data_IF_636568069701
#
_entry.id   IF_636568069701
#
_cell.length_a   1.000
_cell.length_b   1.000
_cell.length_c   1.000
_cell.angle_alpha   90.00
_cell.angle_beta   90.00
_cell.angle_gamma   90.00
#
_symmetry.space_group_name_H-M   'P 1'
#
loop_
_entity.id
_entity.type
_entity.pdbx_description
1 polymer ?
#
# COMPACT_ATOMS: atom_id res chain seq x y z
N UNK A 1 29.79 -25.91 28.95
CA UNK A 1 30.57 -24.48 28.58
C UNK A 1 29.68 -23.78 27.46
N UNK A 2 30.31 -24.72 25.91
CA UNK A 2 29.78 -23.90 24.88
C UNK A 2 28.34 -23.80 24.56
N UNK A 3 27.33 -24.27 25.02
CA UNK A 3 25.95 -23.57 25.38
C UNK A 3 25.65 -22.26 25.43
N UNK A 4 25.77 -21.81 26.59
CA UNK A 4 25.82 -20.72 27.29
C UNK A 4 26.33 -19.45 26.60
N UNK A 5 27.30 -20.06 26.05
CA UNK A 5 28.43 -19.25 25.24
C UNK A 5 27.77 -18.53 24.01
N UNK A 6 27.35 -19.53 23.11
CA UNK A 6 26.49 -19.42 21.75
C UNK A 6 24.90 -18.84 22.25
N UNK A 7 24.44 -19.04 22.95
CA UNK A 7 23.21 -18.51 23.47
C UNK A 7 23.44 -16.68 23.54
N UNK A 8 24.74 -16.45 24.58
CA UNK A 8 25.12 -15.16 25.00
C UNK A 8 25.16 -14.43 23.54
N UNK A 9 25.70 -15.41 22.68
CA UNK A 9 25.88 -14.49 21.28
C UNK A 9 25.41 -14.32 20.45
N UNK A 10 23.83 -15.15 20.38
CA UNK A 10 23.22 -15.07 19.85
C UNK A 10 22.06 -13.67 20.31
N UNK A 11 21.46 -13.85 21.93
CA UNK A 11 21.42 -12.32 22.08
C UNK A 11 21.82 -11.14 21.48
N UNK A 12 23.30 -10.75 21.82
CA UNK A 12 23.96 -9.85 21.46
C UNK A 12 24.15 -9.65 19.97
N UNK A 13 23.85 -10.41 19.18
CA UNK A 13 23.30 -10.17 17.78
C UNK A 13 21.61 -10.14 17.81
N UNK A 14 20.86 -10.23 18.24
CA UNK A 14 20.00 -10.23 17.65
C UNK A 14 19.17 -8.51 18.45
N UNK A 15 19.98 -8.20 19.26
CA UNK A 15 20.09 -6.96 20.40
C UNK A 15 20.65 -5.72 19.79
N UNK A 16 21.51 -5.78 18.24
CA UNK A 16 21.88 -5.23 17.63
C UNK A 16 21.05 -5.05 16.36
N UNK A 17 20.68 -6.24 16.01
CA UNK A 17 19.37 -6.10 14.89
C UNK A 17 18.29 -4.81 15.01
N UNK A 18 17.99 -5.30 16.36
CA UNK A 18 16.68 -4.40 17.20
C UNK A 18 17.36 -2.79 17.28
N UNK A 19 18.18 -2.83 17.37
CA UNK A 19 18.99 -1.35 17.47
C UNK A 19 19.15 -0.37 16.02
N UNK A 20 19.76 -1.51 15.13
CA UNK A 20 19.92 -0.81 13.47
C UNK A 20 18.43 -0.67 13.17
N UNK A 21 17.99 -1.58 13.67
CA UNK A 21 16.25 -1.63 12.67
C UNK A 21 15.65 0.22 13.64
N UNK A 22 15.53 0.06 14.47
CA UNK A 22 15.31 1.06 15.35
C UNK A 22 15.79 2.37 14.63
N UNK A 23 17.30 2.46 14.64
CA UNK A 23 17.93 4.04 13.95
C UNK A 23 17.43 4.26 12.83
N UNK A 24 16.97 2.71 11.97
CA UNK A 24 16.54 2.56 10.40
C UNK A 24 15.19 3.77 11.06
N UNK A 25 14.56 3.03 11.11
CA UNK A 25 13.07 3.61 11.73
C UNK A 25 12.92 5.54 12.21
N UNK A 26 13.81 5.49 12.93
CA UNK A 26 14.17 7.34 13.22
C UNK A 26 14.55 7.78 12.32
N UNK A 27 15.31 7.63 11.34
CA UNK A 27 15.88 7.85 10.26
C UNK A 27 15.55 8.46 9.41
N UNK A 28 14.12 7.12 8.93
CA UNK A 28 12.97 7.49 8.02
C UNK A 28 11.80 8.03 8.54
N UNK A 29 11.68 8.12 9.99
CA UNK A 29 10.45 9.20 10.34
C UNK A 29 11.06 10.76 10.24
N UNK A 30 12.00 11.00 10.70
CA UNK A 30 12.71 12.21 10.79
C UNK A 30 12.79 12.72 9.05
N UNK A 31 13.25 11.92 7.86
CA UNK A 31 13.08 12.33 6.80
C UNK A 31 11.73 12.67 6.42
N UNK A 32 10.97 11.59 6.48
CA UNK A 32 9.45 11.71 6.40
C UNK A 32 8.84 13.31 7.39
N UNK A 33 9.19 13.58 8.16
CA UNK A 33 8.77 15.04 8.96
C UNK A 33 9.23 16.38 8.26
N UNK A 34 10.99 15.88 7.59
CA UNK A 34 11.45 17.00 6.69
C UNK A 34 10.31 17.42 5.08
N UNK A 35 9.50 16.30 4.99
CA UNK A 35 8.52 15.69 3.95
C UNK A 35 9.22 15.77 2.58
N UNK A 36 10.42 14.77 2.78
CA UNK A 36 11.41 13.78 1.74
C UNK A 36 10.43 12.56 1.73
N UNK A 37 10.41 12.48 0.19
CA UNK A 37 10.01 11.24 -0.23
C UNK A 37 11.26 9.59 -0.09
N UNK A 38 10.71 8.92 0.97
CA UNK A 38 11.32 7.82 1.38
C UNK A 38 11.08 6.65 0.82
N UNK A 39 10.69 6.81 -0.23
CA UNK A 39 10.43 5.62 -1.44
C UNK A 39 9.40 5.14 -1.43
N UNK A 40 9.45 3.94 -1.93
CA UNK A 40 8.14 3.26 -2.76
C UNK A 40 7.51 3.47 -4.23
N UNK A 41 6.59 3.23 -4.95
CA UNK A 41 6.53 3.30 -5.56
C UNK A 41 5.71 4.47 -6.07
N UNK A 42 6.06 5.70 -6.88
CA UNK A 42 5.39 6.74 -6.87
C UNK A 42 4.03 7.06 -7.36
N UNK A 43 2.99 7.97 -6.83
CA UNK A 43 2.18 8.12 -7.37
C UNK A 43 1.84 8.69 -8.47
N UNK A 44 0.62 8.30 -9.38
CA UNK A 44 0.06 8.58 -10.88
C UNK A 44 0.40 10.25 -10.28
N UNK A 45 1.72 11.01 -11.78
CA UNK A 45 1.36 12.51 -11.49
C UNK A 45 2.67 12.59 -11.25
N UNK A 46 3.20 11.40 -10.86
CA UNK A 46 4.83 12.08 -9.52
C UNK A 46 5.89 11.20 -10.12
N UNK A 47 7.39 11.53 -10.36
CA UNK A 47 8.37 11.05 -10.53
C UNK A 47 9.18 11.19 -9.00
N UNK A 48 10.33 10.24 -8.87
CA UNK A 48 11.12 10.15 -7.99
C UNK A 48 12.46 11.34 -8.17
N UNK A 49 12.84 12.01 -8.09
CA UNK A 49 14.05 12.57 -8.44
C UNK A 49 14.43 13.10 -7.26
N UNK A 50 15.96 12.59 -6.81
CA UNK A 50 16.94 12.80 -5.74
C UNK A 50 16.36 13.26 -4.15
N UNK A 51 14.98 12.09 -3.79
CA UNK A 51 14.23 11.50 -2.66
C UNK A 51 13.20 12.67 -3.13
N UNK A 52 12.62 13.45 -4.14
CA UNK A 52 11.62 14.03 -3.66
C UNK A 52 10.73 13.85 -5.32
N UNK A 53 9.40 14.58 -4.95
CA UNK A 53 8.55 14.17 -6.15
C UNK A 53 8.45 15.16 -7.25
N UNK A 54 8.95 14.79 -8.55
CA UNK A 54 8.80 15.72 -9.48
C UNK A 54 7.43 15.47 -10.41
N UNK A 55 6.45 16.51 -10.42
CA UNK A 55 5.50 16.45 -11.40
C UNK A 55 5.59 15.86 -12.95
N UNK A 56 4.70 15.36 -13.02
CA UNK A 56 4.54 14.59 -14.22
C UNK A 56 3.31 15.13 -14.96
N UNK A 57 3.38 16.22 -16.28
CA UNK A 57 2.09 17.05 -16.17
C UNK A 57 1.43 16.71 -17.14
N UNK A 58 1.68 15.80 -17.87
CA UNK A 58 0.84 14.85 -18.88
C UNK A 58 -0.08 13.74 -17.71
N UNK A 59 0.37 13.02 -16.99
CA UNK A 59 -0.12 12.50 -15.52
C UNK A 59 -1.04 13.05 -14.78
N UNK A 60 -0.60 14.56 -14.36
CA UNK A 60 -1.34 15.17 -13.57
C UNK A 60 -2.10 15.95 -14.23
N UNK A 61 -2.21 15.75 -15.58
CA UNK A 61 -3.92 16.11 -15.90
C UNK A 61 -4.57 15.22 -16.11
N UNK A 62 -4.06 14.00 -15.81
CA UNK A 62 -5.06 12.52 -15.95
C UNK A 62 -5.70 12.84 -13.90
N UNK A 63 -4.77 12.73 -13.37
CA UNK A 63 -5.39 13.04 -11.99
C UNK A 63 -6.19 14.02 -11.76
N UNK A 64 -6.05 15.42 -12.03
CA UNK A 64 -6.97 16.62 -12.01
C UNK A 64 -8.25 16.51 -13.04
N UNK A 65 -8.08 15.78 -13.92
CA UNK A 65 -9.44 15.05 -14.57
C UNK A 65 -10.27 14.36 -13.62
N UNK A 66 -9.64 13.23 -12.85
CA UNK A 66 -10.27 12.17 -12.34
C UNK A 66 -10.88 12.88 -11.17
N UNK A 67 -10.32 13.64 -11.08
CA UNK A 67 -10.75 14.58 -9.25
C UNK A 67 -12.16 15.34 -9.82
N UNK A 68 -11.35 15.96 -10.76
CA UNK A 68 -13.38 17.37 -11.08
C UNK A 68 -14.11 16.24 -11.89
N UNK A 69 -13.97 15.23 -12.56
CA UNK A 69 -15.02 14.43 -12.71
C UNK A 69 -15.68 13.12 -11.70
N UNK A 70 -14.76 13.30 -10.85
CA UNK A 70 -15.72 12.72 -9.42
C UNK A 70 -16.71 13.73 -8.25
N UNK A 71 -15.88 15.24 -8.46
CA UNK A 71 -16.96 15.91 -7.97
C UNK A 71 -17.73 16.18 -8.90
N UNK A 72 -18.28 16.03 -10.19
CA UNK A 72 -19.51 16.35 -10.99
C UNK A 72 -20.49 14.72 -10.97
N UNK A 73 -19.97 13.71 -10.91
CA UNK A 73 -20.71 12.35 -10.73
C UNK A 73 -21.03 12.36 -9.61
N UNK A 74 -20.11 12.40 -8.27
CA UNK A 74 -20.18 11.88 -6.90
C UNK A 74 -20.42 10.52 -6.51
N UNK A 75 -19.67 9.83 -8.14
CA UNK A 75 -19.76 8.04 -8.20
C UNK A 75 -18.72 7.71 -8.72
N UNK A 76 -17.73 7.04 -7.72
CA UNK A 76 -16.71 6.41 -8.01
C UNK A 76 -16.93 5.35 -9.32
N UNK A 77 -17.94 4.43 -9.34
CA UNK A 77 -18.42 3.15 -9.97
C UNK A 77 -18.92 4.13 -11.41
N UNK A 78 -19.05 5.09 -12.04
CA UNK A 78 -19.65 6.08 -13.09
C UNK A 78 -18.48 6.50 -13.50
N UNK A 79 -17.52 6.85 -12.71
CA UNK A 79 -16.52 7.59 -13.05
C UNK A 79 -15.27 6.65 -13.44
N UNK A 80 -15.30 5.23 -13.02
CA UNK A 80 -14.48 3.83 -13.49
C UNK A 80 -15.14 3.55 -14.99
N UNK A 81 -16.23 3.55 -14.97
CA UNK A 81 -16.99 3.26 -16.98
C UNK A 81 -16.21 4.55 -17.54
N UNK A 82 -16.55 5.60 -17.25
CA UNK A 82 -16.09 6.78 -18.09
C UNK A 82 -14.74 6.90 -18.52
N UNK A 83 -13.64 6.37 -17.22
CA UNK A 83 -12.18 6.62 -17.35
C UNK A 83 -11.72 4.86 -18.60
N UNK A 84 -12.47 4.11 -18.35
CA UNK A 84 -12.69 3.18 -19.28
C UNK A 84 -12.73 3.20 -20.31
N UNK A 85 -14.35 3.86 -21.04
CA UNK A 85 -14.69 4.09 -22.11
C UNK A 85 -13.54 5.36 -22.56
N UNK A 86 -12.66 5.81 -22.08
CA UNK A 86 -12.09 7.05 -22.56
C UNK A 86 -10.51 6.46 -22.57
N UNK A 87 -10.28 5.36 -22.45
CA UNK A 87 -8.68 4.27 -22.52
C UNK A 87 -7.87 4.48 -21.93
N UNK A 88 -8.28 5.58 -20.72
CA UNK A 88 -7.13 5.94 -19.60
C UNK A 88 -7.04 4.49 -18.70
N UNK A 89 -5.69 4.46 -18.78
CA UNK A 89 -4.88 3.29 -17.85
C UNK A 89 -4.18 3.87 -16.85
N UNK A 90 -3.92 3.33 -15.95
CA UNK A 90 -2.63 3.26 -14.98
C UNK A 90 -1.39 3.56 -14.66
N UNK A 91 -0.27 4.29 -14.41
CA UNK A 91 0.92 4.12 -14.71
C UNK A 91 1.28 3.03 -15.07
N UNK A 92 2.34 2.63 -15.77
CA UNK A 92 3.26 1.66 -16.33
C UNK A 92 4.46 1.79 -15.74
N UNK A 93 5.23 0.68 -14.66
CA UNK A 93 6.42 0.76 -15.02
C UNK A 93 7.28 -0.38 -14.57
N UNK A 94 8.28 -0.52 -14.61
CA UNK A 94 9.15 -1.83 -14.93
C UNK A 94 9.96 -1.82 -13.27
N UNK A 95 9.71 -3.05 -13.16
CA UNK A 95 10.54 -3.25 -11.45
C UNK A 95 11.71 -3.43 -11.75
N UNK A 96 12.46 -4.05 -10.68
CA UNK A 96 13.97 -3.89 -11.08
C UNK A 96 14.31 -5.45 -11.52
N UNK A 97 13.04 -6.34 -10.80
CA UNK A 97 12.90 -8.18 -11.52
C UNK A 97 12.75 -8.01 -13.03
N UNK A 98 12.66 -6.32 -14.04
CA UNK A 98 12.02 -6.77 -15.40
C UNK A 98 10.52 -7.17 -15.81
N UNK A 99 9.88 -7.01 -14.48
CA UNK A 99 8.26 -7.42 -14.76
C UNK A 99 7.92 -6.14 -14.95
N UNK A 100 7.03 -5.56 -16.10
CA UNK A 100 6.14 -4.53 -16.32
C UNK A 100 4.48 -4.55 -15.37
N UNK A 101 4.34 -3.80 -14.59
CA UNK A 101 4.00 -3.65 -13.45
C UNK A 101 2.71 -1.85 -13.58
N UNK A 102 1.57 -2.46 -13.82
CA UNK A 102 0.15 -1.33 -14.41
C UNK A 102 0.24 -1.29 -15.44
N UNK A 103 -0.37 0.13 -16.54
CA UNK A 103 -0.90 -0.25 -18.02
C UNK A 103 -2.04 -0.74 -17.73
N UNK A 104 -3.09 -1.08 -17.18
CA UNK A 104 -4.10 -1.57 -16.39
C UNK A 104 -5.17 -0.95 -16.69
N UNK A 105 -6.36 -0.80 -16.94
CA UNK A 105 -7.85 0.04 -16.20
C UNK A 105 -7.97 -0.13 -15.09
N UNK A 106 -8.04 1.27 -14.67
CA UNK A 106 -8.18 1.32 -13.38
C UNK A 106 -9.68 0.64 -12.37
N UNK A 107 -8.70 -0.18 -11.59
CA UNK A 107 -10.27 -0.64 -10.37
C UNK A 107 -10.56 0.55 -9.93
N UNK A 108 -12.08 -0.02 -9.29
CA UNK A 108 -12.90 0.93 -8.38
C UNK A 108 -11.65 1.09 -7.05
N UNK A 109 -11.25 0.58 -6.42
CA UNK A 109 -10.47 0.12 -5.64
C UNK A 109 -9.14 0.92 -5.42
N UNK A 110 -8.38 1.31 -6.74
CA UNK A 110 -7.25 1.66 -6.89
C UNK A 110 -7.87 3.75 -7.32
N UNK A 111 -9.20 3.69 -7.78
CA UNK A 111 -9.24 4.84 -7.69
C UNK A 111 -9.85 5.90 -6.49
N UNK A 112 -10.50 5.08 -5.12
CA UNK A 112 -10.87 5.24 -3.86
C UNK A 112 -9.02 5.76 -3.21
N UNK A 113 -8.04 4.94 -3.66
CA UNK A 113 -6.50 5.23 -3.31
C UNK A 113 -6.17 6.24 -3.71
N UNK A 114 -6.10 6.44 -4.96
CA UNK A 114 -6.24 7.81 -5.81
C UNK A 114 -6.88 9.17 -5.00
N UNK A 115 -8.77 9.05 -4.81
CA UNK A 115 -8.88 10.07 -3.78
C UNK A 115 -8.62 10.21 -2.45
N UNK A 116 -8.09 9.25 -2.01
CA UNK A 116 -7.84 9.56 -0.77
C UNK A 116 -6.39 9.81 -0.23
N UNK A 117 -5.36 9.89 -1.47
CA UNK A 117 -3.92 9.83 -1.52
C UNK A 117 -3.72 11.48 -1.06
N UNK A 118 -3.44 11.37 -0.01
CA UNK A 118 -2.82 13.23 1.20
C UNK A 118 -1.42 13.50 -0.23
N UNK A 119 -0.93 12.78 -0.70
CA UNK A 119 0.38 13.61 -1.73
C UNK A 119 -0.40 14.19 -2.56
N UNK A 120 -1.42 14.27 -3.35
CA UNK A 120 -1.73 15.10 -4.34
C UNK A 120 -1.99 16.50 -3.96
N UNK A 121 -2.27 16.89 -2.22
CA UNK A 121 -2.03 17.93 -1.40
C UNK A 121 -0.80 18.32 -1.05
N UNK A 122 0.14 17.79 -1.48
CA UNK A 122 1.54 18.31 -1.01
C UNK A 122 1.88 17.67 0.53
N UNK A 123 0.89 16.59 1.17
CA UNK A 123 1.28 15.94 2.39
C UNK A 123 2.03 14.57 2.10
N UNK A 124 2.78 14.36 3.25
CA UNK A 124 3.21 13.25 3.16
C UNK A 124 2.67 12.43 4.98
N UNK A 125 2.14 11.33 4.67
CA UNK A 125 1.63 10.75 5.90
C UNK A 125 2.40 9.53 5.96
N UNK A 126 3.19 9.74 7.55
CA UNK A 126 3.98 8.59 8.83
C UNK A 126 2.75 8.27 9.63
N UNK A 127 2.31 6.91 9.67
CA UNK A 127 2.37 6.56 10.89
C UNK A 127 0.97 7.15 11.43
N UNK A 128 -0.20 7.92 10.66
CA UNK A 128 -1.17 8.58 10.60
C UNK A 128 -1.01 10.05 11.02
N UNK A 129 -0.01 10.32 11.02
CA UNK A 129 0.21 12.11 10.97
C UNK A 129 0.55 12.40 9.20
N UNK A 130 0.23 13.64 9.58
CA UNK A 130 0.55 14.22 8.10
C UNK A 130 1.20 15.61 8.18
N UNK A 131 2.39 15.45 7.20
CA UNK A 131 3.68 16.37 7.08
C UNK A 131 3.46 17.08 6.36
N UNK A 132 3.98 18.59 5.93
CA UNK A 132 4.03 19.26 4.66
C UNK A 132 5.13 18.57 3.94
N UNK A 133 5.24 18.09 2.58
CA UNK A 133 5.79 17.64 1.60
C UNK A 133 6.90 18.73 1.20
N UNK A 134 8.06 18.41 0.98
CA UNK A 134 8.49 19.31 -0.13
C UNK A 134 8.49 19.35 -1.97
N UNK A 135 7.40 19.11 -2.27
CA UNK A 135 6.89 18.47 -3.80
C UNK A 135 5.51 19.27 -3.96
N UNK A 136 5.49 19.82 -5.21
CA UNK A 136 4.22 20.63 -5.28
C UNK A 136 3.00 20.21 -5.45
N UNK A 137 1.84 20.41 -4.79
CA UNK A 137 1.08 19.48 -4.97
C UNK A 137 -0.07 19.92 -6.51
N UNK A 138 -0.58 18.47 -7.03
CA UNK A 138 -1.14 18.66 -8.37
C UNK A 138 -2.71 19.33 -8.05
N UNK A 139 -3.31 18.72 -7.09
CA UNK A 139 -4.79 19.45 -6.53
C UNK A 139 -4.70 20.61 -5.34
N UNK A 140 -5.34 21.86 -5.77
CA UNK A 140 -5.29 22.61 -5.18
C UNK A 140 -6.54 22.46 -3.98
N UNK A 141 -5.95 22.78 -2.65
CA UNK A 141 -7.09 22.65 -1.18
C UNK A 141 -8.13 23.25 -1.30
N UNK A 142 -8.17 23.88 -2.18
CA UNK A 142 -9.67 24.44 -2.78
C UNK A 142 -10.69 23.33 -3.08
N UNK A 143 -10.19 22.60 -4.29
CA UNK A 143 -11.05 21.46 -5.05
C UNK A 143 -11.26 20.46 -4.04
N UNK A 144 -10.50 19.98 -3.02
CA UNK A 144 -10.49 18.64 -2.03
C UNK A 144 -11.52 18.96 -0.83
N UNK A 145 -12.09 20.50 -0.73
CA UNK A 145 -12.78 20.26 0.58
C UNK A 145 -14.10 19.51 0.51
N UNK A 146 -14.06 19.03 -0.66
CA UNK A 146 -15.44 17.62 -0.40
C UNK A 146 -14.60 16.80 0.09
N UNK A 147 -15.20 16.41 1.98
CA UNK A 147 -15.79 15.26 2.65
C UNK A 147 -15.64 14.00 2.16
N UNK A 148 -14.89 13.41 1.06
CA UNK A 148 -14.80 11.88 0.92
C UNK A 148 -15.44 11.47 2.46
N UNK A 149 -16.60 10.77 2.34
CA UNK A 149 -17.20 10.02 3.35
C UNK A 149 -15.86 8.92 4.25
N UNK A 150 -15.39 8.55 5.10
CA UNK A 150 -14.84 7.60 5.19
C UNK A 150 -15.28 7.18 5.12
N UNK A 151 -15.29 6.08 3.99
CA UNK A 151 -15.95 4.75 4.14
C UNK A 151 -15.24 3.83 4.93
N UNK A 152 -16.00 2.97 6.14
CA UNK A 152 -15.18 2.63 7.17
C UNK A 152 -14.20 1.63 6.62
N UNK A 153 -13.10 1.61 8.11
CA UNK A 153 -11.99 0.99 7.41
C UNK A 153 -12.75 -0.30 7.54
N UNK A 154 -12.37 -0.67 5.59
CA UNK A 154 -12.28 -1.87 5.58
C UNK A 154 -11.19 -2.72 6.76
N UNK A 155 -12.36 -3.54 7.57
CA UNK A 155 -11.08 -4.48 7.97
C UNK A 155 -10.33 -5.08 7.30
N UNK A 156 -8.72 -4.69 7.42
CA UNK A 156 -8.23 -5.99 6.61
C UNK A 156 -8.14 -7.22 7.12
N UNK A 157 -8.63 -8.69 6.42
CA UNK A 157 -8.57 -9.40 7.29
C UNK A 157 -6.93 -9.65 7.94
N UNK A 158 -7.22 -9.89 8.81
CA UNK A 158 -5.45 -10.29 9.67
C UNK A 158 -5.14 -11.62 9.06
N UNK A 159 -3.80 -11.43 8.83
CA UNK A 159 -2.79 -12.42 8.11
C UNK A 159 -2.65 -13.40 9.25
N UNK A 160 -3.28 -14.38 9.71
CA UNK A 160 -2.94 -15.11 9.98
C UNK A 160 -1.92 -16.04 10.06
N UNK A 161 -0.96 -15.86 10.88
CA UNK A 161 0.51 -16.62 10.47
C UNK A 161 0.42 -18.24 10.83
N UNK A 162 0.20 -18.63 9.33
CA UNK A 162 1.01 -19.84 9.04
C UNK A 162 1.66 -20.50 9.54
N UNK A 163 1.55 -21.00 10.57
CA UNK A 163 2.12 -21.80 11.71
C UNK A 163 1.46 -22.18 12.42
N UNK A 164 0.60 -23.33 12.50
CA UNK A 164 -0.35 -24.16 12.66
C UNK A 164 -0.61 -25.39 12.14
N UNK A 165 0.33 -26.35 10.66
CA UNK A 165 -0.03 -27.45 10.62
C UNK A 165 1.13 -28.53 10.45
N UNK A 166 1.13 -28.81 12.12
CA UNK A 166 1.64 -30.31 11.98
C UNK A 166 0.82 -31.16 13.29
N UNK A 167 0.53 -31.85 13.47
CA UNK A 167 -0.03 -33.17 14.20
C UNK A 167 -2.27 -33.06 14.27
N UNK A 168 -2.71 -33.55 13.34
CA UNK A 168 -3.63 -34.79 13.88
C UNK A 168 -3.46 -35.69 12.91
N UNK A 169 -2.39 -36.93 13.28
CA UNK A 169 -2.52 -38.17 13.23
C UNK A 169 -3.65 -38.55 12.78
N UNK A 170 -3.86 -39.52 11.69
CA UNK A 170 -4.90 -40.32 11.07
C UNK A 170 -5.01 -41.79 12.50
N UNK A 171 -5.88 -41.81 13.24
CA UNK A 171 -6.34 -43.29 13.72
C UNK A 171 -7.25 -43.63 13.14
N UNK A 172 -7.00 -45.35 12.54
CA UNK A 172 -8.26 -45.50 11.87
C UNK A 172 -9.05 -46.36 12.78
N UNK A 173 -10.35 -46.37 12.93
CA UNK A 173 -11.30 -46.93 13.80
C UNK A 173 -11.95 -47.63 12.26
N UNK A 174 -11.72 -48.90 11.76
CA UNK A 174 -11.95 -50.46 12.24
C UNK A 174 -13.24 -50.22 12.01
N UNK A 175 -13.47 -51.46 10.75
CA UNK A 175 -14.13 -52.05 10.36
C UNK A 175 -15.87 -52.43 11.55
N UNK A 176 -16.48 -52.76 10.99
CA UNK A 176 -17.80 -53.82 11.29
C UNK A 176 -19.03 -53.30 10.42
N UNK A 177 -18.88 -54.60 9.06
CA UNK A 177 -20.25 -55.20 8.60
C UNK A 177 -20.78 -56.27 9.22
N UNK A 178 -22.18 -56.03 9.24
CA UNK A 178 -23.02 -57.02 9.55
C UNK A 178 -23.92 -57.40 8.24
N UNK A 179 -23.58 -58.26 7.32
CA UNK A 179 -24.46 -59.38 6.89
C UNK A 179 -25.97 -59.31 6.66
N UNK A 180 -26.51 -59.34 5.49
CA UNK A 180 -27.53 -60.82 4.86
C UNK A 180 -28.40 -60.33 5.52
N UNK A 181 -29.67 -60.47 5.07
CA UNK A 181 -31.02 -61.53 4.34
C UNK A 181 -31.99 -60.81 4.20
N UNK A 182 -32.26 -61.16 3.07
CA UNK A 182 -33.43 -61.64 2.66
C UNK A 182 -33.99 -60.99 2.02
#
# INVERSE_FOLDING_TARGET
>A
MGRLTLNVLLSFAQFEREVIGERIRDKIAASKHKGMWMGGVPPLGYRVEDRRLSVIHSEAEIVRAIFRRYTELGSVRLLKDELEAQGIKSKSWTSASGRVIGGKPFSRGALYLILQNRTYRGEIVHKGQSHLGEHTPIIDPLLCGMRLKPSSPATLPSATPAHERASRACLPACCSTPTVTR
#
